data_IF_667636165555
#
_entry.id   IF_667636165555
#
_cell.length_a   1.000
_cell.length_b   1.000
_cell.length_c   1.000
_cell.angle_alpha   90.00
_cell.angle_beta   90.00
_cell.angle_gamma   90.00
#
_symmetry.space_group_name_H-M   'P 1'
#
loop_
_entity.id
_entity.type
_entity.pdbx_description
1 polymer ?
#
# COMPACT_ATOMS: atom_id res chain seq x y z
N UNK A 1 17.11 18.02 26.29
CA UNK A 1 16.06 17.76 26.86
C UNK A 1 14.62 18.86 25.85
N UNK A 2 14.54 20.09 25.74
CA UNK A 2 13.64 21.11 24.81
C UNK A 2 14.07 20.29 23.72
N UNK A 3 15.02 20.17 22.57
CA UNK A 3 14.64 19.68 21.58
C UNK A 3 14.53 18.57 21.16
N UNK A 4 14.63 17.40 22.06
CA UNK A 4 14.03 16.07 22.25
C UNK A 4 13.05 15.86 22.12
N UNK A 5 12.21 16.76 22.91
CA UNK A 5 10.64 16.62 23.38
C UNK A 5 9.78 17.23 22.13
N UNK A 6 10.25 18.26 21.52
CA UNK A 6 9.62 19.34 20.17
C UNK A 6 9.92 18.29 19.12
N UNK A 7 11.39 17.58 18.95
CA UNK A 7 11.45 16.30 17.71
C UNK A 7 9.86 15.29 17.92
N UNK A 8 10.37 14.86 18.93
CA UNK A 8 8.84 13.72 19.68
C UNK A 8 7.50 14.05 19.26
N UNK A 9 6.95 15.59 19.32
CA UNK A 9 6.45 16.51 18.95
C UNK A 9 5.82 16.32 17.53
N UNK A 10 6.99 16.61 16.85
CA UNK A 10 6.77 16.73 15.46
C UNK A 10 6.47 15.20 14.75
N UNK A 11 6.65 14.78 15.20
CA UNK A 11 7.34 12.80 14.72
C UNK A 11 5.98 12.37 15.34
N UNK A 12 5.55 12.49 16.19
CA UNK A 12 3.97 12.14 16.53
C UNK A 12 2.75 12.72 15.69
N UNK A 13 2.89 14.24 14.99
CA UNK A 13 2.07 14.96 14.57
C UNK A 13 2.35 14.50 12.98
N UNK A 14 3.21 14.30 12.72
CA UNK A 14 3.37 13.43 11.20
C UNK A 14 2.82 12.09 10.90
N UNK A 15 3.21 11.37 12.21
CA UNK A 15 2.51 10.25 11.92
C UNK A 15 0.98 10.27 12.34
N UNK A 16 0.05 10.93 13.06
CA UNK A 16 -1.33 11.18 12.56
C UNK A 16 -1.66 11.92 11.88
N UNK A 17 -0.90 12.74 10.99
CA UNK A 17 -1.27 13.06 9.57
C UNK A 17 -1.67 12.02 8.75
N UNK A 18 0.00 11.12 8.88
CA UNK A 18 -0.69 10.14 7.86
C UNK A 18 -1.19 9.18 8.20
N UNK A 19 -1.52 8.48 9.27
CA UNK A 19 -2.62 8.23 9.65
C UNK A 19 -4.09 7.92 8.90
N UNK A 20 -4.23 9.63 9.59
CA UNK A 20 -5.79 10.22 8.92
C UNK A 20 -5.94 10.56 7.57
N UNK A 21 -4.77 10.17 6.60
CA UNK A 21 -4.71 10.32 5.41
C UNK A 21 -5.01 8.97 4.82
N UNK A 22 -4.42 7.67 5.37
CA UNK A 22 -4.90 6.40 5.63
C UNK A 22 -6.47 6.05 5.58
N UNK A 23 -7.40 6.64 6.82
CA UNK A 23 -7.86 6.31 7.22
C UNK A 23 -9.18 7.15 5.85
N UNK A 24 -9.13 8.31 5.85
CA UNK A 24 -9.92 9.35 4.44
C UNK A 24 -9.40 8.25 3.36
N UNK A 25 -8.12 7.87 2.69
CA UNK A 25 -7.80 7.19 0.95
C UNK A 25 -8.81 5.85 1.53
N UNK A 26 -8.52 5.18 2.32
CA UNK A 26 -9.21 3.59 2.59
C UNK A 26 -10.56 3.68 2.68
N UNK A 27 -11.19 4.83 3.15
CA UNK A 27 -12.74 5.28 3.65
C UNK A 27 -13.16 5.73 2.08
N UNK A 28 -12.73 6.50 1.27
CA UNK A 28 -12.76 6.65 -0.53
C UNK A 28 -13.16 5.87 -0.92
N UNK A 29 -12.06 4.77 -0.82
CA UNK A 29 -11.59 3.21 -1.68
C UNK A 29 -13.24 2.55 -1.32
N UNK A 30 -13.73 2.30 -0.17
CA UNK A 30 -15.03 1.77 0.08
C UNK A 30 -15.96 2.41 0.07
N UNK A 31 -16.30 3.53 0.13
CA UNK A 31 -17.72 4.26 -0.21
C UNK A 31 -17.81 4.48 -1.69
N UNK A 32 -16.97 3.73 -2.87
CA UNK A 32 -17.36 3.57 -3.86
C UNK A 32 -18.07 2.38 -4.28
N UNK A 33 -18.49 1.48 -3.27
CA UNK A 33 -19.68 0.56 -3.29
C UNK A 33 -18.55 -0.54 -4.25
N UNK A 34 -17.26 -1.27 -4.35
CA UNK A 34 -16.85 -1.94 -5.30
C UNK A 34 -17.42 -3.35 -5.26
N UNK A 35 -17.52 -4.30 -5.78
CA UNK A 35 -18.04 -5.51 -5.86
C UNK A 35 -16.83 -6.14 -5.22
N UNK A 36 -15.20 -6.31 -5.00
CA UNK A 36 -14.16 -6.57 -4.87
C UNK A 36 -13.07 -5.50 -5.19
N UNK A 37 -12.15 -5.53 -4.07
CA UNK A 37 -10.81 -5.00 -4.06
C UNK A 37 -9.59 -6.19 -4.33
N UNK A 38 -9.48 -5.88 -5.21
CA UNK A 38 -7.93 -6.88 -5.23
C UNK A 38 -6.87 -5.89 -4.93
N UNK A 39 -6.09 -6.60 -3.72
CA UNK A 39 -4.64 -5.97 -3.72
C UNK A 39 -3.22 -6.81 -4.03
N UNK A 40 -2.54 -6.42 -4.68
CA UNK A 40 -1.09 -6.76 -4.56
C UNK A 40 -0.20 -7.73 -3.51
N UNK A 41 -0.19 -8.90 -3.71
CA UNK A 41 0.61 -9.31 -2.70
C UNK A 41 2.54 -9.15 -2.50
N UNK A 42 2.20 -8.09 -1.94
CA UNK A 42 3.28 -7.43 -2.00
C UNK A 42 4.34 -7.77 -0.44
N UNK A 43 5.64 -7.78 -0.83
CA UNK A 43 6.76 -8.68 0.14
C UNK A 43 7.24 -7.21 0.60
N UNK A 44 6.32 -6.49 1.50
CA UNK A 44 6.66 -5.19 2.68
C UNK A 44 8.19 -5.50 2.48
N UNK A 45 8.23 -6.46 3.96
CA UNK A 45 9.59 -6.75 4.29
C UNK A 45 10.59 -6.87 3.11
N UNK A 46 10.40 -7.43 2.54
CA UNK A 46 11.62 -7.48 1.41
C UNK A 46 11.74 -6.04 0.47
N UNK A 47 10.77 -5.05 0.33
CA UNK A 47 11.16 -3.83 -0.34
C UNK A 47 12.11 -2.85 0.92
N UNK A 48 11.84 -3.28 2.05
CA UNK A 48 12.37 -2.92 3.64
C UNK A 48 14.21 -2.83 3.58
N UNK A 49 14.39 -4.09 2.71
CA UNK A 49 15.41 -4.53 2.88
C UNK A 49 16.29 -3.87 2.27
N UNK A 50 15.89 -3.37 1.07
CA UNK A 50 16.29 -2.71 -0.43
C UNK A 50 16.81 -1.01 0.08
N UNK A 51 18.05 -0.99 0.22
CA UNK A 51 18.73 0.55 0.45
C UNK A 51 18.12 1.45 -0.30
N UNK A 52 17.82 1.28 -1.53
CA UNK A 52 17.38 2.45 -2.21
C UNK A 52 15.46 2.45 -2.34
N UNK A 53 14.91 1.97 -1.94
CA UNK A 53 13.49 1.75 -1.10
C UNK A 53 13.09 1.58 -0.49
N UNK A 54 14.15 1.50 0.83
CA UNK A 54 13.38 1.63 2.12
C UNK A 54 13.23 2.71 3.08
N UNK A 55 13.76 3.68 2.55
CA UNK A 55 13.79 4.78 2.92
C UNK A 55 12.23 5.63 2.45
N UNK A 56 11.95 4.97 1.23
CA UNK A 56 10.63 5.57 0.69
C UNK A 56 9.58 5.16 1.02
N UNK A 57 9.43 3.42 1.15
CA UNK A 57 8.41 2.24 1.64
C UNK A 57 8.23 2.77 3.49
N UNK A 58 9.95 2.80 3.87
CA UNK A 58 9.53 3.30 5.63
C UNK A 58 8.49 4.46 6.33
N UNK A 59 8.50 5.36 5.36
CA UNK A 59 7.10 6.56 5.63
C UNK A 59 5.99 6.10 5.25
N UNK A 60 5.59 5.21 4.28
CA UNK A 60 4.02 5.02 3.48
C UNK A 60 3.14 4.29 4.61
N UNK A 61 3.70 3.39 5.87
CA UNK A 61 3.05 2.57 6.34
C UNK A 61 2.24 1.86 5.77
N UNK A 62 2.36 1.26 4.54
CA UNK A 62 1.66 0.17 4.17
C UNK A 62 0.76 -1.31 4.71
N UNK A 63 1.44 -1.53 5.69
CA UNK A 63 1.28 -2.62 5.90
C UNK A 63 -0.27 -1.87 6.90
N UNK A 64 0.04 -0.78 7.58
CA UNK A 64 -1.11 -0.17 8.09
C UNK A 64 -2.41 0.05 7.29
N UNK A 65 -2.08 0.62 5.72
CA UNK A 65 -3.07 0.52 5.03
C UNK A 65 -3.50 -0.39 4.92
N UNK A 66 -3.30 -2.09 4.44
CA UNK A 66 -3.56 -2.92 3.81
C UNK A 66 -4.29 -3.24 4.92
N UNK A 67 -4.43 -3.10 6.03
CA UNK A 67 -5.12 -3.68 7.66
C UNK A 67 -6.42 -2.96 7.72
N UNK A 68 -6.11 -1.35 7.33
CA UNK A 68 -7.38 -0.41 7.28
C UNK A 68 -7.92 -0.22 6.20
N UNK A 69 -8.04 -0.92 4.90
CA UNK A 69 -8.99 -1.12 3.70
C UNK A 69 -9.30 -2.60 4.31
N UNK A 70 -9.13 -3.84 4.10
CA UNK A 70 -9.46 -5.38 4.79
C UNK A 70 -10.22 -4.83 5.84
N UNK A 71 -10.20 -4.46 7.21
CA UNK A 71 -11.41 -4.43 8.14
C UNK A 71 -12.58 -3.44 7.33
N UNK A 72 -12.94 -2.63 6.65
CA UNK A 72 -13.40 -1.59 5.87
C UNK A 72 -14.10 -2.33 5.03
N UNK A 73 -12.99 -2.69 4.16
CA UNK A 73 -14.00 -4.19 3.40
C UNK A 73 -15.09 -4.74 3.97
N UNK A 74 -14.38 -5.62 5.23
CA UNK A 74 -15.39 -6.83 5.73
C UNK A 74 -16.57 -5.43 6.13
N UNK A 75 -16.49 -4.53 6.92
CA UNK A 75 -17.57 -3.72 7.45
C UNK A 75 -18.97 -3.12 6.00
N UNK A 76 -17.94 -3.17 5.21
CA UNK A 76 -19.60 -3.08 3.72
C UNK A 76 -19.68 -4.18 2.90
N UNK A 77 -18.81 -5.21 3.89
CA UNK A 77 -19.49 -6.62 3.02
C UNK A 77 -18.65 -6.66 1.11
N UNK A 78 -17.90 -6.05 1.22
CA UNK A 78 -17.02 -5.81 0.20
C UNK A 78 -15.68 -6.95 0.13
N UNK A 79 -15.69 -7.72 -0.71
CA UNK A 79 -14.67 -8.86 -1.21
C UNK A 79 -13.50 -8.50 -1.35
N UNK A 80 -12.52 -8.27 -0.50
CA UNK A 80 -11.28 -8.41 0.04
C UNK A 80 -9.90 -9.43 -0.31
N UNK A 81 -9.59 -9.40 -1.77
CA UNK A 81 -8.24 -10.05 -2.55
C UNK A 81 -7.43 -9.70 -2.11
N UNK A 82 -6.35 -10.79 -1.93
CA UNK A 82 -4.90 -10.60 -2.17
C UNK A 82 -4.97 -11.62 -3.90
N UNK A 83 -4.14 -10.80 -4.80
CA UNK A 83 -3.57 -11.37 -6.01
C UNK A 83 -2.75 -12.28 -5.43
N UNK A 84 -2.27 -13.24 -6.29
CA UNK A 84 -1.09 -14.18 -6.44
C UNK A 84 0.17 -13.58 -6.58
N UNK A 85 0.82 -13.64 -5.45
CA UNK A 85 2.19 -13.22 -5.63
C UNK A 85 3.07 -13.00 -6.75
N UNK A 86 2.92 -14.35 -7.68
CA UNK A 86 3.58 -14.28 -8.94
C UNK A 86 2.87 -13.97 -10.48
N UNK A 87 1.84 -13.22 -10.18
CA UNK A 87 0.88 -12.21 -11.07
C UNK A 87 1.57 -11.16 -11.53
N UNK A 88 1.98 -11.66 -12.40
CA UNK A 88 2.64 -10.69 -13.39
C UNK A 88 2.07 -9.14 -13.90
N UNK A 89 0.83 -8.80 -12.50
CA UNK A 89 0.64 -7.45 -13.17
C UNK A 89 1.24 -6.12 -13.23
N UNK A 90 2.44 -5.96 -12.82
CA UNK A 90 3.00 -5.35 -13.83
C UNK A 90 3.81 -5.06 -14.81
N UNK A 91 3.72 -6.31 -15.35
CA UNK A 91 4.58 -6.49 -16.62
C UNK A 91 3.62 -6.91 -17.75
N UNK A 92 2.28 -6.96 -17.74
CA UNK A 92 1.38 -7.20 -18.39
C UNK A 92 0.20 -6.60 -18.92
N UNK A 93 0.43 -6.09 -19.89
CA UNK A 93 -0.49 -4.98 -20.73
C UNK A 93 -1.81 -5.52 -20.64
N UNK A 94 -2.95 -4.34 -20.26
CA UNK A 94 -4.27 -4.24 -19.90
C UNK A 94 -5.03 -4.29 -21.15
N UNK A 95 -4.11 -3.09 -22.13
CA UNK A 95 -4.84 -3.62 -23.56
C UNK A 95 -4.65 -4.68 -24.49
N UNK A 96 -3.27 -5.11 -24.43
CA UNK A 96 -3.25 -6.11 -25.41
C UNK A 96 -2.86 -7.70 -24.54
N UNK A 97 -2.79 -7.54 -23.37
CA UNK A 97 -2.65 -9.09 -22.53
C UNK A 97 -0.51 -9.43 -22.70
N UNK A 98 -0.06 -8.25 -23.86
CA UNK A 98 1.14 -9.23 -23.57
C UNK A 98 2.05 -8.94 -22.53
N UNK A 99 2.87 -9.74 -22.15
CA UNK A 99 3.94 -10.01 -20.90
C UNK A 99 5.02 -9.50 -21.34
N UNK A 100 5.60 -8.00 -20.81
CA UNK A 100 6.80 -7.47 -21.44
C UNK A 100 8.08 -8.27 -20.41
N UNK A 101 8.93 -9.04 -21.04
CA UNK A 101 9.74 -9.69 -21.04
C UNK A 101 11.06 -9.26 -21.17
N UNK A 102 11.40 -8.93 -20.08
CA UNK A 102 13.16 -7.83 -20.35
C UNK A 102 14.18 -8.93 -20.53
N UNK A 103 14.13 -10.32 -20.89
CA UNK A 103 15.14 -11.08 -21.82
C UNK A 103 14.83 -11.32 -23.08
N UNK A 104 13.77 -10.72 -23.55
CA UNK A 104 13.12 -10.36 -25.30
C UNK A 104 13.37 -9.24 -25.58
N UNK A 105 14.81 -8.17 -25.26
CA UNK A 105 15.48 -7.63 -26.02
C UNK A 105 15.97 -7.84 -27.36
N UNK A 106 15.34 -7.20 -28.59
CA UNK A 106 16.14 -7.51 -29.80
C UNK A 106 17.50 -6.72 -29.46
#
# INVERSE_FOLDING_TARGET
EKAKTEHLRLSRKITNIRNNHIHQATAKLVKTKPMRIVVEDLNISNLLKNKKLSKAFSFQKLNFFFQCLSYKCEKYGIEYVKADKWFASSKICSCCGVKYDHSVQP
#
